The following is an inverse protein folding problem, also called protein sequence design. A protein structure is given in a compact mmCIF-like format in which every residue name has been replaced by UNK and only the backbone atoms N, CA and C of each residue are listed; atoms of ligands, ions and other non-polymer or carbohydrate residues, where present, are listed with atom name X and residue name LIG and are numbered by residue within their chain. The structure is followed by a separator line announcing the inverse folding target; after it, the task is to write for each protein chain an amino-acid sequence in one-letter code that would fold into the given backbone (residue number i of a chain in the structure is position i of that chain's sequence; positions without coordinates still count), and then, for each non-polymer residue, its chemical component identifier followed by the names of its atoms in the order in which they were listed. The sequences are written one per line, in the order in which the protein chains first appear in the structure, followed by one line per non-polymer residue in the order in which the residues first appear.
data_IF_438686037032
#
_entry.id   IF_438686037032
#
_cell.length_a   1.000
_cell.length_b   1.000
_cell.length_c   1.000
_cell.angle_alpha   90.00
_cell.angle_beta   90.00
_cell.angle_gamma   90.00
#
_symmetry.space_group_name_H-M   'P 1'
#
loop_
_entity.id
_entity.type
_entity.pdbx_description
1 polymer ?
#
# COMPACT_ATOMS: atom_id res chain seq x y z
N UNK A 1 -10.29 -18.13 10.23
CA UNK A 1 -9.59 -18.11 9.05
C UNK A 1 -9.84 -17.65 7.93
N UNK A 2 -8.99 -17.29 7.02
CA UNK A 2 -9.43 -16.96 5.47
C UNK A 2 -9.76 -18.14 4.70
N UNK A 3 -10.44 -17.83 3.35
CA UNK A 3 -10.99 -19.41 2.60
C UNK A 3 -8.92 -19.24 1.66
N UNK A 4 -8.71 -20.47 1.56
CA UNK A 4 -7.74 -20.58 0.67
C UNK A 4 -7.25 -19.88 -0.41
N UNK A 5 -8.70 -19.38 -1.54
CA UNK A 5 -8.19 -18.46 -2.70
C UNK A 5 -8.57 -17.32 -1.94
N UNK A 6 -8.57 -16.91 -1.36
CA UNK A 6 -9.44 -15.09 -0.60
C UNK A 6 -8.62 -14.00 -1.10
N UNK A 7 -7.08 -14.62 -1.79
CA UNK A 7 -6.82 -13.07 -2.39
C UNK A 7 -6.41 -13.07 -3.75
N UNK A 8 -7.01 -14.28 -4.70
CA UNK A 8 -7.21 -14.96 -5.95
C UNK A 8 -8.87 -14.32 -6.34
N UNK A 9 -9.63 -14.84 -5.34
CA UNK A 9 -10.92 -14.06 -5.31
C UNK A 9 -10.97 -12.55 -5.17
N UNK A 10 -10.49 -11.88 -4.48
CA UNK A 10 -10.36 -10.88 -4.02
C UNK A 10 -9.67 -9.50 -5.61
N UNK A 11 -9.02 -10.67 -5.97
CA UNK A 11 -8.40 -10.17 -7.18
C UNK A 11 -9.15 -9.82 -8.08
N UNK A 12 -10.22 -10.80 -8.75
CA UNK A 12 -10.94 -11.23 -9.95
C UNK A 12 -12.07 -10.32 -9.54
N UNK A 13 -12.81 -10.21 -8.44
CA UNK A 13 -13.61 -9.35 -7.65
C UNK A 13 -13.22 -7.80 -7.87
N UNK A 14 -11.88 -7.19 -7.87
CA UNK A 14 -11.51 -5.90 -8.60
C UNK A 14 -11.62 -6.19 -9.82
N UNK A 15 -10.99 -6.72 -10.53
CA UNK A 15 -10.63 -6.96 -11.84
C UNK A 15 -12.26 -6.63 -12.54
N UNK A 16 -13.29 -7.50 -12.01
CA UNK A 16 -14.38 -7.56 -12.34
C UNK A 16 -15.26 -5.87 -12.41
N UNK A 17 -14.99 -5.77 -10.89
CA UNK A 17 -15.44 -4.16 -10.92
C UNK A 17 -14.72 -3.48 -11.81
N UNK A 18 -13.44 -3.21 -12.37
CA UNK A 18 -12.91 -1.71 -13.42
C UNK A 18 -13.73 -2.72 -14.31
N UNK A 19 -13.53 -3.86 -15.26
CA UNK A 19 -14.41 -3.86 -16.34
C UNK A 19 -15.86 -3.49 -16.58
N UNK A 20 -16.86 -3.79 -15.30
CA UNK A 20 -18.25 -2.94 -15.25
C UNK A 20 -17.67 -1.63 -14.60
N UNK A 21 -17.15 -0.95 -15.02
CA UNK A 21 -17.00 0.99 -15.28
C UNK A 21 -17.03 1.04 -14.01
N UNK A 22 -16.99 0.39 -12.60
CA UNK A 22 -16.61 1.21 -11.63
C UNK A 22 -15.64 2.31 -11.69
N UNK A 23 -15.93 3.23 -10.63
CA UNK A 23 -14.67 4.29 -10.55
C UNK A 23 -13.58 3.73 -9.90
N UNK A 24 -12.47 3.97 -10.73
CA UNK A 24 -11.34 3.99 -10.38
C UNK A 24 -10.87 4.03 -8.76
N UNK A 25 -11.44 4.68 -7.74
CA UNK A 25 -11.36 5.20 -5.84
C UNK A 25 -12.37 4.11 -5.71
N UNK A 26 -13.15 3.25 -6.18
CA UNK A 26 -13.86 2.28 -5.08
C UNK A 26 -13.34 1.23 -5.48
N UNK A 27 -12.66 0.92 -6.37
CA UNK A 27 -11.57 -0.28 -6.75
C UNK A 27 -10.20 -0.62 -6.19
N UNK A 28 -9.66 0.75 -5.69
CA UNK A 28 -8.53 0.95 -4.86
C UNK A 28 -9.07 0.84 -3.50
N UNK A 29 -10.26 1.62 -3.13
CA UNK A 29 -10.29 1.55 -1.84
C UNK A 29 -10.77 -0.09 -1.36
N UNK A 30 -11.76 -0.64 -2.11
CA UNK A 30 -11.85 -1.80 -2.17
C UNK A 30 -10.46 -3.06 -1.89
N UNK A 31 -9.44 -2.77 -2.64
CA UNK A 31 -8.37 -3.37 -2.73
C UNK A 31 -7.85 -3.03 -1.42
N UNK A 32 -7.90 -1.99 -0.63
CA UNK A 32 -6.97 -1.63 1.08
C UNK A 32 -7.76 -2.56 1.89
N UNK A 33 -8.92 -2.35 1.41
CA UNK A 33 -10.07 -3.46 2.51
C UNK A 33 -9.90 -4.91 2.85
N UNK A 34 -9.63 -5.46 1.35
CA UNK A 34 -9.26 -6.93 1.32
C UNK A 34 -7.92 -6.80 2.48
N UNK A 35 -6.38 -6.09 2.33
CA UNK A 35 -5.67 -6.03 2.88
C UNK A 35 -5.78 -6.26 4.22
N UNK A 36 -6.42 -4.82 4.63
CA UNK A 36 -6.88 -4.75 6.00
C UNK A 36 -7.62 -6.30 6.59
N UNK A 37 -8.71 -6.56 6.03
CA UNK A 37 -9.44 -7.92 6.25
C UNK A 37 -8.78 -9.14 6.32
N UNK A 38 -7.24 -9.14 5.63
CA UNK A 38 -6.42 -10.19 5.51
C UNK A 38 -5.78 -10.32 6.59
N UNK A 39 -4.63 -9.04 7.10
CA UNK A 39 -3.85 -8.80 8.04
C UNK A 39 -4.69 -8.63 9.54
N UNK A 40 -5.98 -8.66 9.45
CA UNK A 40 -6.57 -8.59 10.84
C UNK A 40 -7.10 -7.39 11.24
N UNK A 41 -7.54 -6.87 12.80
CA UNK A 41 -8.28 -5.82 13.00
C UNK A 41 -7.22 -5.28 13.51
N UNK A 42 -7.43 -3.58 13.63
CA UNK A 42 -6.38 -2.83 13.57
C UNK A 42 -4.94 -2.38 12.53
N UNK A 43 -4.98 -3.24 11.86
CA UNK A 43 -4.31 -3.22 10.66
C UNK A 43 -4.96 -2.14 9.57
N UNK A 44 -4.36 -0.96 9.20
CA UNK A 44 -4.79 0.18 8.12
C UNK A 44 -3.86 -0.33 6.58
N UNK A 45 -4.18 0.45 5.73
CA UNK A 45 -3.61 -0.37 4.11
C UNK A 45 -4.25 0.94 3.60
N UNK A 46 -2.99 1.33 2.51
CA UNK A 46 -2.65 2.54 1.86
C UNK A 46 -2.25 2.29 0.47
N UNK A 47 -2.46 2.93 -0.32
CA UNK A 47 -2.19 2.97 -2.08
C UNK A 47 -1.59 4.25 -2.15
N UNK A 48 -0.25 4.28 -2.44
CA UNK A 48 0.05 5.50 -3.06
C UNK A 48 0.47 5.72 -4.53
N UNK A 49 0.49 6.85 -5.46
CA UNK A 49 0.32 6.67 -6.72
C UNK A 49 1.65 7.62 -7.21
N UNK A 50 2.81 7.48 -8.14
CA UNK A 50 3.71 8.41 -8.37
C UNK A 50 2.57 9.13 -9.55
N UNK A 51 2.94 10.49 -9.23
CA UNK A 51 2.39 11.70 -9.93
C UNK A 51 3.67 11.65 -11.24
N UNK A 52 3.18 12.84 -12.42
CA UNK A 52 3.88 12.95 -13.68
C UNK A 52 5.48 13.08 -13.14
N UNK A 53 5.58 13.88 -12.04
CA UNK A 53 6.80 14.63 -11.60
C UNK A 53 7.60 13.42 -10.43
N UNK A 54 6.78 12.03 -10.79
CA UNK A 54 7.70 11.28 -9.60
C UNK A 54 7.50 11.23 -8.15
N UNK A 55 6.77 12.34 -7.74
CA UNK A 55 6.42 12.56 -6.28
C UNK A 55 4.87 11.12 -5.95
N UNK A 56 5.11 10.69 -4.32
CA UNK A 56 4.19 9.82 -4.08
C UNK A 56 2.71 10.58 -3.58
N UNK A 57 1.72 10.47 -4.42
CA UNK A 57 0.38 10.85 -4.02
C UNK A 57 -0.47 10.08 -3.31
N UNK A 58 -1.76 10.49 -2.40
CA UNK A 58 -2.35 9.62 -2.15
C UNK A 58 -3.22 9.32 -3.45
N UNK A 59 -3.69 7.69 -3.09
CA UNK A 59 -4.38 7.13 -4.58
C UNK A 59 -5.52 6.13 -3.77
N UNK A 60 -5.53 5.74 -2.69
CA UNK A 60 -6.65 5.12 -1.47
C UNK A 60 -6.18 4.64 -0.07
N UNK A 61 -6.38 5.54 0.61
CA UNK A 61 -6.28 5.92 2.60
C UNK A 61 -7.46 5.74 3.32
N UNK A 62 -8.56 4.84 2.97
CA UNK A 62 -9.90 5.09 3.71
C UNK A 62 -9.67 5.59 5.09
N UNK A 63 -8.98 4.70 6.03
CA UNK A 63 -8.74 4.47 6.96
C UNK A 63 -7.59 5.65 7.64
N UNK A 64 -6.83 6.13 6.84
CA UNK A 64 -6.01 7.93 7.38
C UNK A 64 -6.29 9.11 7.62
N UNK A 65 -6.41 9.22 8.60
CA UNK A 65 -6.87 10.87 9.03
C UNK A 65 -6.21 11.81 7.58
N UNK A 66 -7.17 12.61 7.67
CA UNK A 66 -6.75 13.73 6.67
C UNK A 66 -5.55 14.56 6.88
N UNK A 67 -5.20 14.66 8.05
CA UNK A 67 -3.99 15.58 8.24
C UNK A 67 -2.43 14.50 8.04
N UNK A 68 -2.52 13.10 8.15
CA UNK A 68 -1.26 12.16 7.94
C UNK A 68 -1.23 12.44 6.44
N UNK A 69 -2.40 12.43 6.13
CA UNK A 69 -2.02 12.15 4.15
C UNK A 69 -1.67 13.29 3.86
N UNK A 70 -1.85 15.23 4.36
CA UNK A 70 -0.94 15.73 3.90
C UNK A 70 0.19 15.62 4.56
N UNK A 71 0.88 15.39 5.29
CA UNK A 71 1.84 15.64 6.58
C UNK A 71 2.74 14.63 5.05
N UNK A 72 2.34 13.34 4.49
CA UNK A 72 3.06 12.32 3.51
C UNK A 72 3.19 12.73 2.04
N UNK A 73 1.76 13.58 1.54
CA UNK A 73 1.71 14.05 0.73
C UNK A 73 2.82 14.75 -0.46
N UNK A 74 3.23 14.30 -1.51
CA UNK A 74 4.69 15.03 -2.55
C UNK A 74 5.53 14.36 -1.81
N UNK A 75 5.56 13.13 -1.38
CA UNK A 75 6.82 12.27 -0.35
C UNK A 75 7.46 11.82 -1.87
N UNK A 76 8.96 12.30 -1.77
CA UNK A 76 10.05 11.39 -2.51
C UNK A 76 10.49 10.39 -2.53
N UNK A 77 10.66 9.61 -3.75
CA UNK A 77 11.01 8.13 -3.48
C UNK A 77 12.19 8.10 -2.98
N UNK A 78 12.95 7.80 -1.88
CA UNK A 78 14.29 7.25 -1.51
C UNK A 78 14.62 5.93 -0.07
N UNK A 79 15.47 5.43 -0.90
CA UNK A 79 15.96 4.47 -0.42
C UNK A 79 16.15 3.63 0.96
N UNK A 80 16.23 5.05 1.48
CA UNK A 80 16.47 5.43 2.92
C UNK A 80 15.77 6.13 3.94
N UNK A 81 14.09 6.60 3.15
CA UNK A 81 13.12 6.96 4.14
C UNK A 81 12.08 6.51 4.10
N UNK A 82 11.41 5.81 5.27
CA UNK A 82 9.96 5.27 5.32
C UNK A 82 9.79 3.73 4.58
N UNK A 83 8.56 3.33 4.13
CA UNK A 83 8.54 1.77 3.87
C UNK A 83 8.13 2.41 2.05
N UNK A 84 7.16 3.73 2.11
CA UNK A 84 6.55 3.50 0.80
C UNK A 84 7.60 4.36 0.04
N UNK A 85 8.43 5.30 0.30
CA UNK A 85 9.29 5.82 -0.40
C UNK A 85 10.65 4.96 -0.75
N UNK A 86 10.85 4.29 0.26
CA UNK A 86 11.71 3.08 -0.25
C UNK A 86 11.72 2.32 -1.11
N UNK A 87 10.16 1.38 -1.24
CA UNK A 87 9.52 0.79 -1.96
C UNK A 87 9.60 0.90 -3.40
N UNK A 88 9.61 2.46 -3.51
CA UNK A 88 9.30 3.12 -4.93
C UNK A 88 10.59 3.30 -5.37
N UNK A 89 11.83 3.73 -4.48
CA UNK A 89 12.79 3.76 -5.13
C UNK A 89 13.62 2.73 -4.97
N UNK A 90 13.25 1.28 -4.80
CA UNK A 90 14.07 0.42 -5.09
C UNK A 90 13.41 -0.61 -6.22
N UNK A 91 12.29 -0.26 -6.22
CA UNK A 91 11.19 -1.68 -6.87
C UNK A 91 11.26 -2.58 -5.81
N UNK A 92 11.42 -3.06 -4.62
CA UNK A 92 11.41 -3.85 -3.89
C UNK A 92 10.01 -3.68 -2.72
N UNK A 93 10.17 -5.08 -2.30
CA UNK A 93 9.49 -4.63 -1.03
C UNK A 93 10.21 -4.53 0.66
N UNK A 94 9.67 -3.60 1.41
CA UNK A 94 10.53 -2.64 2.73
C UNK A 94 9.49 -2.82 3.39
N UNK A 95 9.74 -3.54 4.50
CA UNK A 95 8.97 -4.04 5.63
C UNK A 95 9.92 -3.02 6.79
N UNK A 96 9.18 -2.18 7.69
CA UNK A 96 10.05 -1.76 9.03
C UNK A 96 9.05 -2.72 10.07
N UNK A 97 9.69 -3.35 10.95
CA UNK A 97 9.23 -4.14 12.40
C UNK A 97 8.40 -3.19 13.18
N UNK A 98 9.05 -2.34 13.26
CA UNK A 98 9.66 -1.35 14.39
C UNK A 98 10.16 0.39 14.19
N UNK A 99 9.19 0.79 13.90
CA UNK A 99 9.52 2.49 14.00
C UNK A 99 10.47 3.06 14.75
N UNK A 100 10.76 2.64 15.81
CA UNK A 100 11.99 3.35 16.95
C UNK A 100 13.40 2.56 16.55
N UNK A 101 13.20 1.70 15.56
CA UNK A 101 14.45 0.73 15.77
C UNK A 101 15.09 0.77 14.07
N UNK A 102 14.31 1.38 13.16
CA UNK A 102 14.36 1.91 12.01
C UNK A 102 14.86 2.96 11.66
N UNK A 103 16.32 3.47 11.05
CA UNK A 103 16.46 4.69 10.87
C UNK A 103 16.02 5.37 9.47
N UNK A 104 15.59 4.31 8.88
CA UNK A 104 14.63 4.61 7.46
C UNK A 104 13.48 5.45 7.78
N UNK A 105 13.12 5.81 9.17
CA UNK A 105 11.80 6.48 10.31
C UNK A 105 12.27 7.60 10.69
N UNK A 106 13.73 7.52 11.03
CA UNK A 106 13.95 8.17 11.88
C UNK A 106 13.52 10.21 12.07
N UNK A 107 12.89 10.71 10.84
CA UNK A 107 12.18 11.46 10.60
C UNK A 107 11.13 11.97 10.26
N UNK A 108 10.24 10.65 10.07
CA UNK A 108 8.68 10.44 10.32
C UNK A 108 8.18 9.31 11.00
N UNK A 109 8.56 9.00 11.90
CA UNK A 109 8.07 8.26 13.02
C UNK A 109 7.09 8.91 13.54
N UNK A 110 7.18 9.96 14.15
CA UNK A 110 6.74 10.50 15.19
C UNK A 110 5.11 10.71 14.31
N UNK A 111 5.20 10.30 12.70
CA UNK A 111 3.67 10.63 12.40
C UNK A 111 2.60 9.31 12.27
N UNK A 112 3.33 7.87 12.05
CA UNK A 112 2.65 7.15 12.48
C UNK A 112 2.56 6.41 13.39
N UNK A 113 3.10 6.67 14.50
CA UNK A 113 3.30 6.70 16.21
C UNK A 113 2.26 7.37 16.83
N UNK A 114 2.26 8.47 16.28
CA UNK A 114 0.99 9.57 16.73
C UNK A 114 -0.23 8.52 16.59
N UNK A 115 -0.39 7.62 15.40
CA UNK A 115 -1.79 7.40 15.17
C UNK A 115 -1.95 5.89 15.92
N UNK A 116 -1.06 5.75 16.83
CA UNK A 116 -0.96 4.22 17.58
C UNK A 116 -0.16 2.85 16.43
N UNK A 117 0.83 3.42 15.88
CA UNK A 117 1.29 2.43 14.38
C UNK A 117 2.42 2.24 15.32
N UNK A 118 2.74 0.94 14.85
CA UNK A 118 4.23 0.20 15.89
C UNK A 118 4.93 0.42 14.32
N UNK A 119 4.95 -0.72 13.11
CA UNK A 119 5.41 -1.04 12.26
C UNK A 119 4.74 -1.03 11.07
N UNK A 120 5.22 -0.89 9.72
CA UNK A 120 4.73 -0.99 8.52
C UNK A 120 5.14 -1.67 6.91
N UNK A 121 5.12 -1.77 6.43
CA UNK A 121 5.35 -2.42 4.89
C UNK A 121 5.21 -1.90 4.07
N UNK A 122 6.08 -1.98 2.60
CA UNK A 122 5.59 -1.99 1.56
C UNK A 122 5.69 -2.66 0.32
N UNK A 123 4.62 -3.11 -0.55
CA UNK A 123 5.20 -3.38 -1.62
C UNK A 123 4.83 -2.74 -2.81
N UNK A 124 6.07 -2.54 -3.73
CA UNK A 124 5.61 -1.66 -4.67
C UNK A 124 4.81 -2.72 -5.86
N UNK A 125 4.05 -0.93 -6.52
CA UNK A 125 3.03 -1.24 -7.55
C UNK A 125 3.99 -1.00 -8.71
N UNK A 126 3.59 -2.51 -9.68
CA UNK A 126 4.50 -2.54 -10.75
C UNK A 126 3.51 -2.09 -11.95
N UNK A 127 4.02 -1.75 -13.26
CA UNK A 127 3.07 -1.67 -14.69
C UNK A 127 3.91 -2.79 -15.52
N UNK A 128 3.46 -2.83 -16.75
CA UNK A 128 3.89 -4.19 -17.25
C UNK A 128 5.35 -4.35 -17.52
N UNK A 129 5.82 -3.11 -17.55
CA UNK A 129 7.28 -2.50 -18.10
C UNK A 129 8.45 -2.84 -16.43
N UNK A 130 7.68 -3.29 -15.73
CA UNK A 130 8.01 -3.62 -14.09
C UNK A 130 8.58 -2.74 -13.68
N UNK A 131 8.24 -1.41 -13.56
CA UNK A 131 8.18 0.22 -13.42
C UNK A 131 7.33 0.47 -12.26
N UNK A 132 7.73 0.55 -11.23
CA UNK A 132 7.11 1.52 -10.10
C UNK A 132 6.05 3.04 -10.37
N UNK A 133 4.73 2.16 -10.26
CA UNK A 133 3.99 3.40 -10.98
C UNK A 133 2.99 3.97 -9.18
N UNK A 134 3.33 2.94 -8.31
CA UNK A 134 2.96 3.10 -6.74
C UNK A 134 3.20 2.66 -5.97
N UNK A 135 2.91 2.29 -4.61
CA UNK A 135 3.08 1.19 -3.34
C UNK A 135 1.96 1.09 -2.43
N UNK A 136 1.79 -0.17 -2.34
CA UNK A 136 0.79 -0.82 -1.70
C UNK A 136 1.39 -1.22 -0.24
N UNK A 137 1.07 -0.17 0.84
CA UNK A 137 1.63 -0.02 1.88
C UNK A 137 0.49 -0.73 3.29
N UNK A 138 0.85 -1.00 4.23
CA UNK A 138 0.77 -1.73 5.40
C UNK A 138 0.98 -1.13 6.77
N UNK A 139 0.12 -0.56 7.50
CA UNK A 139 0.54 -0.53 9.16
C UNK A 139 -0.30 -1.22 9.97
N UNK A 140 0.88 -1.43 10.99
CA UNK A 140 0.64 -2.40 11.90
C UNK A 140 0.30 -1.78 13.46
N UNK A 141 -0.49 -2.26 14.30
CA UNK A 141 -0.86 -1.73 15.93
C UNK A 141 0.76 -2.25 16.60
N UNK A 142 0.73 -3.24 16.40
CA UNK A 142 1.91 -4.41 16.88
C UNK A 142 3.18 -4.44 15.93
N UNK A 143 4.15 -4.63 16.74
CA UNK A 143 5.86 -4.79 16.11
C UNK A 143 5.75 -6.00 15.74
N UNK A 144 5.85 -6.46 14.20
CA UNK A 144 5.62 -7.30 13.51
C UNK A 144 6.37 -7.17 12.04
N UNK A 145 6.67 -8.45 11.53
CA UNK A 145 6.73 -8.53 9.87
C UNK A 145 5.43 -9.19 8.83
N UNK A 146 5.34 -8.67 7.76
CA UNK A 146 4.15 -9.56 7.35
C UNK A 146 4.50 -11.05 7.00
N UNK A 147 3.27 -11.55 7.19
CA UNK A 147 3.60 -13.28 7.21
C UNK A 147 3.89 -13.62 5.74
N UNK A 148 4.32 -14.71 5.22
CA UNK A 148 4.19 -15.50 4.03
C UNK A 148 3.35 -15.39 2.95
N UNK A 149 1.79 -15.70 3.46
CA UNK A 149 0.14 -15.52 3.38
C UNK A 149 0.10 -14.34 2.97
N UNK A 150 0.47 -12.99 3.36
CA UNK A 150 0.28 -11.46 3.37
C UNK A 150 1.20 -10.99 2.21
N UNK A 151 2.72 -11.54 2.22
CA UNK A 151 3.67 -10.99 1.08
C UNK A 151 3.15 -11.24 0.01
N UNK A 152 2.54 -12.39 0.03
CA UNK A 152 2.23 -13.07 -1.50
C UNK A 152 1.05 -12.27 -1.88
N UNK A 153 0.09 -12.42 -0.95
CA UNK A 153 -1.40 -11.70 -1.62
C UNK A 153 -1.61 -10.31 -1.59
N UNK A 154 -0.58 -9.34 -1.33
CA UNK A 154 -0.35 -8.21 -1.12
C UNK A 154 0.17 -8.16 -2.45
N UNK A 155 0.87 -8.80 -3.07
CA UNK A 155 1.99 -8.72 -4.13
C UNK A 155 0.49 -8.89 -5.12
N UNK A 156 -0.28 -9.95 -5.35
CA UNK A 156 -1.18 -10.41 -6.32
C UNK A 156 -2.16 -8.81 -6.09
N UNK A 157 -2.52 -8.32 -5.03
CA UNK A 157 -3.45 -6.95 -5.08
C UNK A 157 -2.92 -5.79 -5.49
N UNK A 158 -1.08 -5.55 -5.35
CA UNK A 158 -0.56 -4.54 -6.31
C UNK A 158 -0.52 -4.94 -7.77
N UNK A 159 -0.69 -6.23 -8.22
CA UNK A 159 -1.20 -6.39 -9.44
C UNK A 159 -2.25 -6.03 -9.80
N UNK A 160 -3.91 -6.04 -9.30
CA UNK A 160 -4.99 -5.40 -9.23
C UNK A 160 -4.54 -4.08 -9.42
N UNK A 161 -3.63 -3.45 -8.40
CA UNK A 161 -4.07 -1.77 -7.99
C UNK A 161 -3.32 -1.46 -9.80
N UNK A 162 -2.48 -2.15 -10.12
CA UNK A 162 -1.15 -1.83 -11.08
C UNK A 162 -2.55 -1.78 -12.76
N UNK A 163 -3.25 -2.92 -12.72
CA UNK A 163 -4.39 -2.76 -13.51
C UNK A 163 -5.15 -1.89 -13.77
N UNK A 164 -5.59 -1.70 -12.60
CA UNK A 164 -6.82 -0.39 -12.02
C UNK A 164 -6.25 1.18 -12.48
N UNK A 165 -5.12 1.28 -12.42
CA UNK A 165 -4.33 2.68 -12.40
C UNK A 165 -4.00 2.73 -13.91
N UNK A 166 -3.65 1.97 -14.53
CA UNK A 166 -3.26 1.91 -16.35
C UNK A 166 -4.37 1.34 -17.01
N UNK A 167 -6.08 1.05 -16.70
CA UNK A 167 -6.91 1.43 -17.33
C UNK A 167 -7.46 2.19 -17.72
N UNK A 168 -7.55 2.75 -19.11
CA UNK A 168 -7.40 3.80 -19.74
C UNK A 168 -8.69 4.89 -19.89
N UNK A 169 -10.15 3.66 -19.22
CA UNK A 169 -11.30 4.35 -18.86
C UNK A 169 -11.27 4.79 -17.26
N UNK A 170 -11.61 6.02 -16.78
CA UNK A 170 -11.72 6.08 -15.94
C UNK A 170 -10.88 7.48 -15.37
#
# INVERSE_FOLDING_TARGET
MLPEDFYESSFRQAIQMMESGAHRQKVLNYLTEVAETAAGPGTVSSILVLDKHGLLRNGASPQLPADYLRAIDGLKPHANVGTCAAAAATGNVVITEDFYADSKWAELRHLPIALGFKGAWSSPILNQDNKVIGTFGTYYREKRSPSPEELQGTKLLASAAAMVLTHPVN
#
